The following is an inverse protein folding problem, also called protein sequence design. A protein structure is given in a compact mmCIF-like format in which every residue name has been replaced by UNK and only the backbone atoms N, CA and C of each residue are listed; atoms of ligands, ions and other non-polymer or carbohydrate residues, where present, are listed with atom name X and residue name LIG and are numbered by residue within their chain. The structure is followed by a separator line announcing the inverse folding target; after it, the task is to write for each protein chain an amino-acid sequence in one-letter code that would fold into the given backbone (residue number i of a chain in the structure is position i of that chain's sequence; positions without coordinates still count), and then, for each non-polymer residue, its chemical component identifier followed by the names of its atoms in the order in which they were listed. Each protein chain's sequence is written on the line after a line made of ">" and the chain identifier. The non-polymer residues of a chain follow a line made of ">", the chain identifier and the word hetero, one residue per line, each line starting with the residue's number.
data_IF_154387368274
#
_entry.id   IF_154387368274
#
_cell.length_a   1.000
_cell.length_b   1.000
_cell.length_c   1.000
_cell.angle_alpha   90.00
_cell.angle_beta   90.00
_cell.angle_gamma   90.00
#
_symmetry.space_group_name_H-M   'P 1'
#
loop_
_entity.id
_entity.type
_entity.pdbx_description
1 polymer ?
#
# COMPACT_ATOMS: atom_id res chain seq x y z
N UNK A 1 -25.02 -3.75 -4.16
CA UNK A 1 -25.58 -2.97 -5.42
C UNK A 1 -27.12 -3.05 -5.73
N UNK A 2 -27.41 -4.16 -6.31
CA UNK A 2 -28.64 -4.58 -6.40
C UNK A 2 -29.81 -4.33 -5.43
N UNK A 3 -29.69 -4.41 -4.41
CA UNK A 3 -31.09 -4.31 -3.05
C UNK A 3 -30.82 -2.87 -3.13
N UNK A 4 -29.86 -1.90 -2.95
CA UNK A 4 -29.86 -0.60 -2.93
C UNK A 4 -28.80 -0.02 -3.79
N UNK A 5 -29.15 0.19 -4.50
CA UNK A 5 -28.22 0.60 -6.11
C UNK A 5 -27.71 2.24 -5.63
N UNK A 6 -28.37 2.67 -5.40
CA UNK A 6 -28.26 4.56 -4.63
C UNK A 6 -27.12 4.76 -3.69
N UNK A 7 -26.79 3.60 -3.11
CA UNK A 7 -26.15 3.57 -1.54
C UNK A 7 -24.40 3.33 -2.34
N UNK A 8 -24.73 2.63 -3.45
CA UNK A 8 -23.31 2.42 -4.40
C UNK A 8 -22.78 3.62 -5.61
N UNK A 9 -23.93 4.45 -5.48
CA UNK A 9 -23.69 5.47 -6.92
C UNK A 9 -24.02 4.94 -7.86
N UNK A 10 -25.20 4.29 -8.10
CA UNK A 10 -26.10 4.05 -9.23
C UNK A 10 -26.84 4.30 -9.13
N UNK A 11 -27.60 5.18 -10.70
CA UNK A 11 -28.70 5.98 -10.76
C UNK A 11 -29.84 4.90 -10.97
N UNK A 12 -30.76 5.22 -10.47
CA UNK A 12 -32.19 4.56 -10.88
C UNK A 12 -32.20 4.18 -12.60
N UNK A 13 -31.67 5.14 -13.31
CA UNK A 13 -31.69 4.61 -14.60
C UNK A 13 -31.20 3.93 -14.95
N UNK A 14 -29.46 3.96 -14.69
CA UNK A 14 -29.10 2.40 -15.00
C UNK A 14 -29.49 1.74 -14.54
N UNK A 15 -29.85 0.79 -13.68
CA UNK A 15 -30.99 0.04 -13.49
C UNK A 15 -31.62 -0.61 -14.31
N UNK A 16 -32.85 0.54 -14.44
CA UNK A 16 -33.57 0.35 -15.09
C UNK A 16 -32.97 -0.30 -17.17
N UNK A 17 -32.12 0.00 -16.74
CA UNK A 17 -31.50 -0.14 -18.66
C UNK A 17 -30.52 -1.60 -18.58
N UNK A 18 -29.90 -1.76 -17.37
CA UNK A 18 -29.73 -3.02 -16.57
C UNK A 18 -29.64 -3.33 -15.18
N UNK A 19 -30.71 -4.45 -15.02
CA UNK A 19 -31.39 -4.76 -13.86
C UNK A 19 -31.08 -6.01 -13.58
N UNK A 20 -29.64 -6.40 -13.93
CA UNK A 20 -28.78 -6.89 -13.55
C UNK A 20 -27.53 -6.70 -13.17
N UNK A 21 -27.18 -5.85 -13.47
CA UNK A 21 -25.40 -5.02 -13.50
C UNK A 21 -24.63 -5.45 -13.77
N UNK A 22 -24.90 -6.76 -14.83
CA UNK A 22 -23.79 -7.34 -15.56
C UNK A 22 -22.74 -5.92 -16.32
N UNK A 23 -23.26 -5.08 -17.33
CA UNK A 23 -22.14 -4.04 -17.56
C UNK A 23 -21.47 -3.33 -16.53
N UNK A 24 -22.17 -2.43 -15.60
CA UNK A 24 -21.68 -2.19 -14.19
C UNK A 24 -20.58 -3.28 -13.67
N UNK A 25 -20.96 -4.66 -13.62
CA UNK A 25 -19.54 -5.34 -12.59
C UNK A 25 -18.80 -5.65 -13.79
N UNK A 26 -19.35 -5.32 -14.92
CA UNK A 26 -17.74 -5.75 -15.74
C UNK A 26 -16.97 -4.64 -15.79
N UNK A 27 -17.24 -3.56 -15.81
CA UNK A 27 -16.77 -1.94 -15.88
C UNK A 27 -15.70 -2.42 -14.25
N UNK A 28 -16.54 -2.60 -13.10
CA UNK A 28 -15.67 -2.93 -12.19
C UNK A 28 -14.96 -3.88 -11.99
N UNK A 29 -14.54 -4.94 -12.58
CA UNK A 29 -13.87 -5.90 -12.87
C UNK A 29 -12.47 -5.41 -13.92
N UNK A 30 -12.83 -4.71 -14.97
CA UNK A 30 -12.28 -4.33 -15.48
C UNK A 30 -11.40 -3.14 -15.24
N UNK A 31 -11.93 -2.65 -14.44
CA UNK A 31 -11.35 -1.24 -13.67
C UNK A 31 -10.03 -1.71 -12.65
N UNK A 32 -10.62 -2.81 -12.15
CA UNK A 32 -9.71 -3.74 -10.84
C UNK A 32 -8.73 -4.13 -11.78
N UNK A 33 -9.01 -4.86 -12.70
CA UNK A 33 -7.97 -5.64 -13.79
C UNK A 33 -6.83 -4.83 -14.56
N UNK A 34 -7.34 -3.42 -14.61
CA UNK A 34 -6.12 -2.72 -14.69
C UNK A 34 -5.31 -1.86 -13.91
N UNK A 35 -5.83 -1.84 -12.68
CA UNK A 35 -4.86 -1.48 -11.81
C UNK A 35 -4.15 -2.82 -11.52
N UNK A 36 -4.41 -3.87 -11.70
CA UNK A 36 -3.72 -4.93 -10.73
C UNK A 36 -2.49 -5.63 -12.40
N UNK A 37 -3.07 -5.15 -13.31
CA UNK A 37 -1.86 -5.74 -14.79
C UNK A 37 -1.05 -3.93 -14.68
N UNK A 38 -1.48 -2.99 -14.41
CA UNK A 38 -0.35 -1.60 -13.92
C UNK A 38 0.47 -1.75 -13.28
N UNK A 39 0.18 -2.52 -12.10
CA UNK A 39 1.08 -3.35 -10.53
C UNK A 39 1.97 -4.51 -11.39
N UNK A 40 2.07 -4.64 -12.48
CA UNK A 40 2.52 -5.84 -12.61
C UNK A 40 2.01 -7.46 -11.99
N UNK A 41 1.20 -7.56 -11.05
CA UNK A 41 0.29 -8.53 -10.68
C UNK A 41 -0.32 -9.59 -11.31
N UNK A 42 -1.13 -8.80 -12.74
CA UNK A 42 -1.69 -9.92 -13.45
C UNK A 42 -0.84 -9.64 -14.59
N UNK A 43 -1.38 -10.25 -15.61
CA UNK A 43 -0.81 -10.41 -17.26
C UNK A 43 -2.86 -10.08 -17.84
N UNK A 44 -3.41 -8.73 -17.85
CA UNK A 44 -5.08 -8.84 -18.60
C UNK A 44 -5.23 -8.41 -19.66
N UNK A 45 -5.87 -9.13 -20.72
CA UNK A 45 -5.71 -9.11 -22.27
C UNK A 45 -7.10 -8.29 -22.43
N UNK A 46 -7.09 -7.23 -22.53
CA UNK A 46 -8.38 -6.45 -22.91
C UNK A 46 -9.13 -6.76 -24.13
N UNK A 47 -8.68 -7.25 -25.08
CA UNK A 47 -9.52 -7.33 -26.44
C UNK A 47 -10.38 -9.09 -25.64
N UNK A 48 -9.92 -9.77 -25.42
CA UNK A 48 -10.41 -11.48 -24.67
C UNK A 48 -10.78 -11.63 -23.36
N UNK A 49 -10.38 -10.11 -22.37
CA UNK A 49 -11.10 -10.17 -21.20
C UNK A 49 -9.78 -11.34 -20.42
N UNK A 50 -9.32 -12.19 -20.76
CA UNK A 50 -8.31 -13.25 -20.37
C UNK A 50 -7.45 -12.81 -19.18
N UNK A 51 -7.27 -13.77 -17.73
CA UNK A 51 -6.91 -12.84 -16.78
C UNK A 51 -5.14 -14.41 -16.47
N UNK A 52 -4.32 -13.71 -16.78
CA UNK A 52 -2.79 -14.62 -16.17
C UNK A 52 -2.31 -14.32 -15.08
N UNK A 53 -1.76 -15.06 -13.80
CA UNK A 53 -1.21 -14.59 -13.30
C UNK A 53 0.24 -14.27 -13.29
N UNK A 54 0.66 -13.45 -12.25
CA UNK A 54 2.31 -13.35 -12.31
C UNK A 54 2.56 -14.24 -11.10
N UNK A 55 3.92 -14.23 -10.88
CA UNK A 55 4.54 -14.85 -9.34
C UNK A 55 4.63 -13.59 -8.37
N UNK A 56 4.39 -12.58 -9.11
CA UNK A 56 4.62 -10.93 -8.02
C UNK A 56 2.98 -10.63 -7.21
N UNK A 57 2.19 -11.19 -8.12
CA UNK A 57 0.90 -11.16 -7.85
C UNK A 57 0.08 -12.38 -7.03
N UNK A 58 1.34 -13.37 -7.12
CA UNK A 58 0.58 -14.70 -6.41
C UNK A 58 1.51 -14.30 -5.19
N UNK A 59 2.49 -13.95 -4.54
CA UNK A 59 3.31 -13.37 -4.05
C UNK A 59 2.87 -12.54 -2.74
N UNK A 60 2.51 -11.56 -3.28
CA UNK A 60 1.60 -10.65 -3.05
C UNK A 60 -0.20 -11.16 -2.19
N UNK A 61 -0.48 -11.86 -3.20
CA UNK A 61 -1.94 -12.13 -2.57
C UNK A 61 -1.44 -13.13 -0.91
N UNK A 62 -0.24 -14.25 -1.28
CA UNK A 62 0.48 -15.19 0.12
C UNK A 62 0.73 -14.30 1.36
N UNK A 63 0.80 -12.65 1.30
CA UNK A 63 1.37 -11.98 2.38
C UNK A 63 -0.19 -10.70 2.72
N UNK A 64 -0.77 -10.90 1.82
CA UNK A 64 -1.55 -9.69 1.55
C UNK A 64 -1.44 -8.54 1.44
N UNK A 65 -0.40 -8.48 0.97
CA UNK A 65 0.62 -6.79 1.13
C UNK A 65 -0.74 -6.79 -0.60
N UNK A 66 -0.74 -5.08 -0.63
CA UNK A 66 -1.86 -3.71 -1.23
C UNK A 66 -1.67 -3.69 -2.50
N UNK A 67 -2.14 -3.74 -3.45
CA UNK A 67 -1.40 -3.82 -5.08
C UNK A 67 -0.93 -2.49 -5.26
N UNK A 68 -1.70 -1.23 -4.74
CA UNK A 68 -0.56 0.02 -4.71
C UNK A 68 0.47 -0.01 -3.85
N UNK A 69 1.44 -0.67 -2.86
CA UNK A 69 2.22 -1.05 -2.27
C UNK A 69 3.29 -1.87 -3.32
N UNK A 70 2.58 -3.07 -3.90
CA UNK A 70 3.28 -3.68 -5.15
C UNK A 70 3.34 -2.66 -5.98
N UNK A 71 2.65 -1.51 -6.20
CA UNK A 71 3.07 -0.66 -7.75
C UNK A 71 4.32 -0.01 -7.15
N UNK A 72 4.64 1.30 -5.66
CA UNK A 72 5.24 1.33 -5.40
C UNK A 72 6.90 0.33 -5.08
N UNK A 73 6.23 -0.72 -4.77
CA UNK A 73 7.39 -1.70 -4.66
C UNK A 73 8.44 -1.81 -5.99
N UNK A 74 7.49 -1.72 -7.18
CA UNK A 74 8.00 -1.85 -8.54
C UNK A 74 8.87 -0.99 -9.02
N UNK A 75 8.27 0.34 -8.44
CA UNK A 75 9.58 1.71 -8.80
C UNK A 75 10.77 1.64 -7.83
N UNK A 76 10.83 0.93 -6.44
CA UNK A 76 11.86 1.47 -5.79
C UNK A 76 12.87 0.14 -5.70
N UNK A 77 12.48 -1.29 -5.88
CA UNK A 77 13.24 -2.11 -5.99
C UNK A 77 14.18 -1.93 -6.91
N UNK A 78 15.73 -2.11 -6.41
CA UNK A 78 16.58 -2.01 -7.50
C UNK A 78 17.16 -3.41 -7.32
N UNK A 79 18.33 -4.70 -7.97
CA UNK A 79 18.95 -5.57 -8.24
C UNK A 79 20.19 -5.14 -6.89
N UNK A 80 20.70 -4.46 -6.70
CA UNK A 80 21.50 -4.51 -5.14
C UNK A 80 20.42 -2.92 -4.35
N UNK A 81 20.65 -3.39 -3.05
CA UNK A 81 19.88 -2.31 -2.05
C UNK A 81 20.76 -2.73 -1.12
N UNK A 82 21.23 -1.43 -0.39
CA UNK A 82 21.57 -1.74 0.98
C UNK A 82 20.74 -1.76 2.12
N UNK A 83 20.95 -1.88 3.15
CA UNK A 83 19.60 -1.77 4.07
C UNK A 83 18.67 -0.80 4.27
N UNK A 84 19.80 0.47 4.82
CA UNK A 84 19.30 2.09 4.33
C UNK A 84 17.75 2.17 3.36
N UNK A 85 18.22 1.17 2.63
CA UNK A 85 17.32 1.72 1.03
C UNK A 85 16.14 0.72 1.20
N UNK A 86 16.13 -0.52 2.17
CA UNK A 86 15.36 -1.66 2.10
C UNK A 86 14.08 -1.29 3.47
N UNK A 87 15.18 -0.55 4.21
CA UNK A 87 13.89 0.35 5.21
C UNK A 87 13.34 1.38 4.42
N UNK A 88 14.17 2.21 3.77
CA UNK A 88 13.40 3.60 3.10
C UNK A 88 11.88 2.88 2.20
N UNK A 89 12.38 1.64 1.29
CA UNK A 89 11.18 1.54 0.44
C UNK A 89 10.52 0.87 1.25
N UNK A 90 10.16 0.14 2.68
CA UNK A 90 9.09 -0.48 2.96
C UNK A 90 8.57 0.37 3.94
N UNK A 91 8.97 1.63 4.14
CA UNK A 91 8.52 2.77 4.76
C UNK A 91 7.97 3.33 3.80
N UNK A 92 7.74 3.08 2.62
CA UNK A 92 6.65 3.85 1.80
C UNK A 92 5.17 2.73 1.83
N UNK A 93 5.25 1.67 1.95
CA UNK A 93 3.81 0.53 2.25
C UNK A 93 2.81 1.87 2.75
N UNK A 94 1.65 1.30 1.49
CA UNK A 94 0.50 2.16 1.78
C UNK A 94 -0.82 1.26 2.57
N UNK A 95 -0.06 0.18 3.44
CA UNK A 95 -0.63 -0.22 4.81
C UNK A 95 -0.62 0.83 5.19
N UNK A 96 0.66 1.82 5.49
CA UNK A 96 1.30 2.90 6.78
C UNK A 96 0.21 4.06 6.20
N UNK A 97 -0.47 4.58 4.87
CA UNK A 97 -1.56 5.68 4.52
C UNK A 97 -2.14 6.22 6.01
N UNK A 98 -2.47 5.56 6.52
CA UNK A 98 -2.95 6.12 7.34
C UNK A 98 -2.54 6.71 8.97
N UNK A 99 -1.16 6.61 8.98
CA UNK A 99 -0.55 6.79 10.05
C UNK A 99 -0.11 8.71 10.23
N UNK A 100 -0.01 9.19 10.53
CA UNK A 100 0.54 10.64 11.17
C UNK A 100 1.36 10.84 12.31
N UNK A 101 2.29 11.87 11.79
CA UNK A 101 3.10 12.28 12.34
C UNK A 101 2.63 13.24 13.57
N UNK A 102 3.05 13.77 14.84
CA UNK A 102 1.90 14.51 15.39
C UNK A 102 3.59 15.30 16.39
N UNK A 103 3.35 16.68 16.58
CA UNK A 103 4.14 17.47 17.28
C UNK A 103 4.67 16.90 18.54
N UNK A 104 3.67 16.53 19.42
CA UNK A 104 4.37 15.93 20.34
C UNK A 104 5.08 15.01 20.95
N UNK A 105 5.11 13.77 19.72
CA UNK A 105 5.95 12.65 19.81
C UNK A 105 7.68 13.35 18.86
N UNK A 106 7.32 14.29 18.30
CA UNK A 106 8.49 14.16 17.36
C UNK A 106 10.16 14.55 17.75
N UNK A 107 10.26 15.11 19.39
CA UNK A 107 11.42 14.93 20.22
C UNK A 107 11.43 13.56 20.88
N UNK A 108 10.52 12.75 20.37
CA UNK A 108 10.91 11.36 21.13
C UNK A 108 11.53 10.21 20.05
N UNK A 109 10.58 10.44 18.75
CA UNK A 109 11.06 10.29 17.53
C UNK A 109 12.76 10.42 16.80
N UNK A 110 12.86 11.69 17.26
CA UNK A 110 14.69 11.99 17.26
C UNK A 110 15.27 10.97 18.35
N UNK A 111 15.05 11.70 19.58
CA UNK A 111 15.58 10.13 20.57
C UNK A 111 15.82 9.30 19.90
N UNK A 112 14.89 8.43 19.56
CA UNK A 112 14.61 7.42 19.19
C UNK A 112 15.70 7.26 17.89
N UNK A 113 15.57 7.76 17.29
CA UNK A 113 16.31 8.16 15.99
C UNK A 113 17.68 7.88 16.19
N UNK A 114 18.44 8.81 17.12
CA UNK A 114 19.66 9.16 17.26
C UNK A 114 20.23 7.50 18.09
N UNK A 115 19.23 6.83 19.53
CA UNK A 115 19.71 5.86 20.40
C UNK A 115 19.41 4.33 19.44
N UNK A 116 18.38 4.40 18.90
CA UNK A 116 18.19 2.91 18.36
C UNK A 116 18.37 2.40 16.89
N UNK A 117 18.75 3.71 15.96
CA UNK A 117 18.74 3.33 14.31
C UNK A 117 20.07 3.14 13.97
N UNK A 118 20.22 1.73 13.27
CA UNK A 118 21.87 1.36 13.19
C UNK A 118 21.59 2.21 11.53
N UNK A 119 21.32 2.29 10.56
CA UNK A 119 21.58 2.87 9.25
C UNK A 119 20.73 4.55 9.25
N UNK A 120 21.04 5.25 8.45
CA UNK A 120 20.17 6.18 8.17
C UNK A 120 18.83 5.99 7.73
N UNK A 121 17.85 6.70 8.67
CA UNK A 121 16.54 6.44 8.81
C UNK A 121 15.98 7.66 7.40
N UNK A 122 15.66 7.19 6.18
CA UNK A 122 15.50 8.48 5.03
C UNK A 122 13.79 8.75 5.37
N UNK A 123 13.77 10.12 5.27
CA UNK A 123 12.81 11.11 5.71
C UNK A 123 12.82 11.85 7.33
N UNK A 124 13.36 11.55 7.51
CA UNK A 124 13.76 11.98 9.35
C UNK A 124 12.11 12.03 10.09
N UNK A 125 12.25 12.88 11.46
CA UNK A 125 11.14 12.34 12.75
C UNK A 125 9.70 13.43 11.87
N UNK A 126 9.63 13.96 10.67
CA UNK A 126 8.87 15.68 10.29
C UNK A 126 7.87 14.21 9.62
N UNK A 127 8.09 13.42 8.75
CA UNK A 127 7.01 13.00 8.12
C UNK A 127 7.06 11.40 8.55
N UNK A 128 5.85 10.67 7.69
CA UNK A 128 5.06 9.26 8.10
C UNK A 128 6.28 8.36 7.86
N UNK A 129 7.13 8.53 6.56
CA UNK A 129 8.33 7.49 6.21
C UNK A 129 8.86 7.35 6.96
N UNK A 130 9.59 8.19 7.51
CA UNK A 130 10.65 8.46 8.67
C UNK A 130 10.46 8.17 9.93
N UNK A 131 9.15 8.35 10.47
CA UNK A 131 8.46 8.01 11.70
C UNK A 131 8.21 6.21 11.25
N UNK A 132 7.57 5.85 10.35
CA UNK A 132 7.82 3.93 10.22
C UNK A 132 9.34 3.63 10.45
N UNK A 133 10.29 4.12 9.26
CA UNK A 133 11.57 3.89 9.61
C UNK A 133 12.36 3.92 10.64
N UNK A 134 12.33 4.66 11.27
CA UNK A 134 12.76 5.06 13.10
C UNK A 134 11.87 3.92 13.67
N UNK A 135 10.49 3.87 13.84
CA UNK A 135 10.11 2.58 14.78
C UNK A 135 10.24 1.07 14.23
N UNK A 136 10.72 0.70 12.79
CA UNK A 136 11.08 -0.48 12.53
C UNK A 136 12.31 -0.62 13.17
N UNK A 137 13.27 0.15 12.90
CA UNK A 137 14.70 0.09 13.53
C UNK A 137 14.32 -0.11 15.27
N UNK A 138 13.81 0.89 15.85
CA UNK A 138 13.53 0.53 17.08
C UNK A 138 13.37 -0.58 17.33
N UNK A 139 12.13 -0.96 17.11
CA UNK A 139 11.85 -2.43 17.14
C UNK A 139 12.85 -3.77 17.09
N UNK A 140 13.50 -3.67 16.07
CA UNK A 140 14.48 -4.63 15.91
C UNK A 140 15.74 -4.32 16.58
N UNK A 141 15.55 -3.21 17.22
CA UNK A 141 16.65 -3.12 18.00
C UNK A 141 16.84 -2.72 19.52
N UNK A 142 14.93 -3.39 19.99
CA UNK A 142 14.48 -3.49 21.16
C UNK A 142 14.42 -2.18 22.30
N UNK A 143 14.69 -1.18 21.36
CA UNK A 143 14.26 -0.10 21.77
C UNK A 143 13.08 0.52 22.61
N UNK A 144 13.03 1.13 23.61
CA UNK A 144 12.06 1.20 24.70
C UNK A 144 11.39 2.55 23.71
N UNK A 145 9.96 2.70 23.46
CA UNK A 145 9.27 3.75 23.49
C UNK A 145 8.65 4.46 24.26
N UNK A 146 8.78 5.45 25.11
CA UNK A 146 8.33 5.99 26.30
C UNK A 146 6.56 5.94 26.07
N UNK A 147 6.43 6.90 25.05
CA UNK A 147 4.78 7.11 24.77
C UNK A 147 3.56 5.84 24.31
N UNK A 148 3.03 5.62 25.81
CA UNK A 148 2.09 4.85 25.67
C UNK A 148 1.14 5.37 26.83
N UNK A 149 1.59 6.43 27.50
CA UNK A 149 0.83 7.27 29.00
C UNK A 149 0.51 8.47 28.15
#
# INVERSE_FOLDING_TARGET
>A
MRINPHVYGIEYAEVLQDPRLEAKRQALIVGAAMSLDKARMIRFNQRTLDFNITDLGRTASHFYIKYDTVEVFNDLLKPFMNESEIFAMISQAQEFQQLKVRDDELEELDELRHNYCKVKAAGGSENVCGKVNILMQTFLSHGYVKSFL
#
